data_IF_176607675057
#
_entry.id   IF_176607675057
#
_cell.length_a   1.000
_cell.length_b   1.000
_cell.length_c   1.000
_cell.angle_alpha   90.00
_cell.angle_beta   90.00
_cell.angle_gamma   90.00
#
_symmetry.space_group_name_H-M   'P 1'
#
loop_
_entity.id
_entity.type
_entity.pdbx_description
1 polymer ?
#
# COMPACT_ATOMS: atom_id res chain seq x y z
N UNK A 1 28.70 -16.53 -8.72
CA UNK A 1 27.71 -16.23 -8.78
C UNK A 1 26.17 -16.87 -9.05
N UNK A 2 25.64 -17.11 -8.85
CA UNK A 2 24.03 -17.86 -9.79
C UNK A 2 23.23 -17.01 -10.34
N UNK A 3 22.80 -17.34 -11.35
CA UNK A 3 22.02 -16.24 -12.45
C UNK A 3 20.53 -16.03 -11.51
N UNK A 4 20.33 -16.98 -10.92
CA UNK A 4 18.90 -16.45 -10.38
C UNK A 4 19.58 -15.29 -9.46
N UNK A 5 20.29 -15.23 -8.69
CA UNK A 5 20.86 -14.04 -7.71
C UNK A 5 20.78 -12.85 -8.17
N UNK A 6 21.16 -12.42 -9.80
CA UNK A 6 22.08 -11.53 -10.72
C UNK A 6 20.42 -11.16 -10.63
N UNK A 7 19.23 -11.75 -11.37
CA UNK A 7 17.86 -11.58 -11.46
C UNK A 7 16.92 -10.94 -10.88
N UNK A 8 17.21 -11.88 -9.27
CA UNK A 8 17.08 -11.36 -8.29
C UNK A 8 17.40 -10.13 -7.79
N UNK A 9 17.80 -9.64 -7.65
CA UNK A 9 19.01 -8.75 -7.83
C UNK A 9 18.01 -7.04 -8.58
N UNK A 10 18.82 -7.37 -10.14
CA UNK A 10 17.96 -6.79 -11.18
C UNK A 10 16.18 -6.13 -10.63
N UNK A 11 15.67 -7.31 -10.26
CA UNK A 11 14.45 -6.93 -9.47
C UNK A 11 13.71 -6.57 -9.13
N UNK A 12 15.02 -6.36 -8.01
CA UNK A 12 14.66 -5.96 -6.35
C UNK A 12 14.53 -4.49 -6.49
N UNK A 13 15.64 -4.00 -7.48
CA UNK A 13 15.37 -2.46 -8.56
C UNK A 13 13.74 -1.74 -8.33
N UNK A 14 12.82 -2.64 -8.74
CA UNK A 14 11.61 -2.25 -9.27
C UNK A 14 10.97 -1.38 -8.11
N UNK A 15 11.79 -1.91 -6.57
CA UNK A 15 10.92 -1.64 -5.54
C UNK A 15 11.82 -0.78 -4.90
N UNK A 16 12.55 0.33 -5.54
CA UNK A 16 13.06 0.96 -4.43
C UNK A 16 12.44 2.18 -4.56
N UNK A 17 11.51 2.35 -4.94
CA UNK A 17 10.17 3.49 -4.57
C UNK A 17 9.13 3.30 -2.98
N UNK A 18 9.67 1.85 -2.35
CA UNK A 18 9.27 1.31 -1.16
C UNK A 18 9.65 1.53 0.22
N UNK A 19 8.86 2.49 0.90
CA UNK A 19 9.98 2.64 2.13
C UNK A 19 10.67 1.83 2.95
N UNK A 20 11.66 1.73 3.51
CA UNK A 20 12.55 0.79 4.20
C UNK A 20 11.73 0.88 5.30
N UNK A 21 10.66 1.48 6.01
CA UNK A 21 10.06 1.23 7.39
C UNK A 21 8.46 1.67 7.21
N UNK A 22 7.39 1.37 7.02
CA UNK A 22 6.07 1.97 7.00
C UNK A 22 5.94 2.25 8.25
N UNK A 23 4.96 3.15 8.61
CA UNK A 23 4.21 3.99 9.68
C UNK A 23 2.80 3.40 9.59
N UNK A 24 2.56 3.13 10.87
CA UNK A 24 0.89 3.20 11.31
C UNK A 24 0.07 4.24 11.02
N UNK A 25 -0.94 4.26 11.05
CA UNK A 25 -1.65 5.14 10.63
C UNK A 25 -2.07 6.35 11.79
N UNK A 26 -1.87 5.91 13.23
CA UNK A 26 -1.73 6.39 13.99
C UNK A 26 -0.17 7.09 14.46
N UNK A 27 0.92 6.73 14.11
CA UNK A 27 2.24 7.68 13.78
C UNK A 27 2.15 8.67 13.00
N UNK A 28 1.22 8.40 11.78
CA UNK A 28 1.09 9.18 10.51
C UNK A 28 0.45 10.53 11.23
N UNK A 29 -0.76 9.93 12.03
CA UNK A 29 -1.77 11.03 12.12
C UNK A 29 -0.95 11.77 13.31
N UNK A 30 0.05 11.65 14.16
CA UNK A 30 0.59 12.52 15.50
C UNK A 30 1.51 13.24 14.64
N UNK A 31 2.10 12.75 13.27
CA UNK A 31 3.15 13.64 13.19
C UNK A 31 2.93 14.79 12.45
N UNK A 32 3.72 16.18 12.80
CA UNK A 32 2.94 16.94 12.06
C UNK A 32 3.56 17.36 10.77
N UNK A 33 4.14 16.15 10.17
CA UNK A 33 4.77 16.01 8.54
C UNK A 33 5.04 14.38 8.36
N UNK A 34 3.75 13.86 8.12
CA UNK A 34 4.14 12.55 7.82
C UNK A 34 4.64 12.03 6.76
N UNK A 35 5.88 11.48 6.89
CA UNK A 35 6.75 10.86 5.41
C UNK A 35 7.21 9.42 6.29
N UNK A 36 7.73 9.05 4.69
CA UNK A 36 9.02 7.63 5.05
C UNK A 36 9.73 8.12 4.17
N UNK A 37 10.62 7.06 4.44
CA UNK A 37 12.35 7.07 3.12
C UNK A 37 12.27 6.18 2.37
N UNK A 38 12.19 5.99 1.70
CA UNK A 38 12.36 4.93 0.22
C UNK A 38 13.95 4.10 0.50
N UNK A 39 13.84 2.99 -0.47
CA UNK A 39 15.16 2.69 -0.23
C UNK A 39 16.02 3.00 -1.24
N UNK A 40 15.78 4.21 -2.48
CA UNK A 40 16.56 5.00 -2.92
C UNK A 40 17.16 6.04 -2.37
N UNK A 41 16.32 6.45 -0.80
CA UNK A 41 17.09 7.76 -0.23
C UNK A 41 15.73 8.49 -0.52
N UNK A 42 14.91 8.47 -1.38
CA UNK A 42 13.89 9.96 -1.30
C UNK A 42 12.84 10.14 -0.31
N UNK A 43 12.05 10.77 0.34
CA UNK A 43 11.22 11.20 0.99
C UNK A 43 9.88 11.13 0.43
N UNK A 44 8.95 10.52 0.90
CA UNK A 44 8.02 10.10 0.50
C UNK A 44 6.65 10.65 1.59
N UNK A 45 6.11 12.03 1.29
CA UNK A 45 5.16 12.18 2.54
C UNK A 45 3.90 12.17 2.05
N UNK A 46 2.95 11.94 3.46
CA UNK A 46 1.74 11.57 3.07
C UNK A 46 0.30 13.06 2.94
N UNK A 47 -0.55 13.10 2.40
CA UNK A 47 -1.45 14.04 2.65
C UNK A 47 -2.45 13.80 3.54
N UNK A 48 -2.32 15.08 4.94
CA UNK A 48 -3.19 14.91 5.54
C UNK A 48 -4.39 14.58 5.57
N UNK A 49 -5.32 15.23 4.35
CA UNK A 49 -6.54 14.40 3.96
C UNK A 49 -6.81 13.27 3.84
N UNK A 50 -5.60 12.41 3.04
CA UNK A 50 -5.94 11.32 3.05
C UNK A 50 -6.17 10.26 4.03
N UNK A 51 -4.96 10.55 4.88
CA UNK A 51 -4.78 10.30 6.19
C UNK A 51 -6.02 10.44 7.61
N UNK A 52 -7.12 11.45 7.38
CA UNK A 52 -7.94 12.07 7.92
C UNK A 52 -8.98 10.97 7.68
N UNK A 53 -9.09 10.86 6.15
CA UNK A 53 -10.32 10.24 5.55
C UNK A 53 -10.05 8.54 5.79
N UNK A 54 -8.62 8.09 5.98
CA UNK A 54 -8.73 6.55 6.48
C UNK A 54 -8.65 7.01 7.82
N UNK A 55 -8.96 7.36 8.75
CA UNK A 55 -9.02 7.10 10.30
C UNK A 55 -10.69 7.51 10.68
N UNK A 56 -11.15 8.12 9.42
CA UNK A 56 -12.87 7.86 9.48
C UNK A 56 -13.18 6.30 9.08
N UNK A 57 -12.60 5.72 7.95
CA UNK A 57 -12.71 3.95 8.00
C UNK A 57 -12.62 3.42 8.59
N UNK A 58 -11.91 3.75 9.99
CA UNK A 58 -11.69 2.38 10.80
C UNK A 58 -11.35 2.95 12.36
N UNK A 59 -12.20 2.01 13.51
CA UNK A 59 -11.93 2.35 14.46
C UNK A 59 -10.84 2.89 14.93
N UNK A 60 -10.86 3.83 16.31
CA UNK A 60 -9.15 3.85 16.76
C UNK A 60 -8.57 3.16 17.23
N UNK A 61 -8.88 1.72 17.59
CA UNK A 61 -7.95 0.58 17.83
C UNK A 61 -7.42 -0.34 16.79
N UNK A 62 -8.03 0.28 15.46
CA UNK A 62 -7.10 -0.52 14.28
C UNK A 62 -6.49 0.47 13.74
N UNK A 63 -6.24 1.78 14.14
CA UNK A 63 -5.63 2.74 13.42
C UNK A 63 -3.76 2.30 13.86
N UNK A 64 -3.54 1.52 14.37
CA UNK A 64 -2.25 0.94 14.73
C UNK A 64 -1.86 -0.27 13.49
N UNK A 65 -2.65 -1.01 13.19
CA UNK A 65 -2.75 -1.91 12.26
C UNK A 65 -2.14 -1.83 11.06
N UNK A 66 -3.38 -0.56 10.78
CA UNK A 66 -2.91 0.02 9.31
C UNK A 66 -1.62 0.50 8.67
N UNK A 67 -0.56 0.26 8.18
CA UNK A 67 0.52 0.05 7.71
C UNK A 67 0.54 0.90 6.48
N UNK A 68 0.90 2.15 6.32
CA UNK A 68 1.09 2.83 5.26
C UNK A 68 2.89 3.14 4.78
N UNK A 69 2.90 2.90 3.45
CA UNK A 69 1.61 3.63 2.31
C UNK A 69 1.13 1.64 2.11
N UNK A 70 -0.07 1.62 1.77
CA UNK A 70 -0.95 0.67 1.53
C UNK A 70 -0.42 -0.20 0.11
N UNK A 71 -0.12 -1.09 0.38
CA UNK A 71 0.99 -2.00 -0.99
C UNK A 71 -0.04 -2.62 -1.77
N UNK A 72 -0.29 -1.92 -2.83
CA UNK A 72 -0.86 -2.74 -4.29
C UNK A 72 0.21 -3.45 -5.26
N UNK A 73 0.11 -4.57 -4.53
CA UNK A 73 0.86 -5.94 -4.90
C UNK A 73 0.82 -6.45 -6.38
N UNK A 74 1.56 -6.06 -6.99
CA UNK A 74 1.34 -6.41 -8.80
C UNK A 74 1.93 -7.91 -9.11
N UNK A 75 1.15 -8.90 -9.05
CA UNK A 75 1.69 -10.08 -9.04
C UNK A 75 1.61 -10.72 -10.60
N UNK A 76 2.72 -11.20 -11.63
CA UNK A 76 2.42 -11.51 -12.90
C UNK A 76 1.27 -12.95 -12.93
N UNK A 77 1.41 -13.76 -11.76
CA UNK A 77 0.85 -14.89 -11.99
C UNK A 77 -0.96 -15.32 -11.25
N UNK A 78 -1.06 -13.76 -11.42
CA UNK A 78 -2.46 -13.62 -10.77
C UNK A 78 -3.31 -13.28 -12.32
N UNK A 79 -2.60 -12.78 -13.09
CA UNK A 79 -3.54 -13.12 -14.58
C UNK A 79 -3.09 -11.09 -14.40
N UNK A 80 -3.20 -10.43 -15.85
CA UNK A 80 -2.62 -9.39 -16.25
C UNK A 80 -3.62 -8.56 -15.77
N UNK A 81 -3.02 -7.72 -14.84
CA UNK A 81 -3.71 -6.41 -13.96
C UNK A 81 -4.32 -6.64 -12.84
N UNK A 82 -4.26 -7.71 -12.55
CA UNK A 82 -4.49 -7.70 -11.18
C UNK A 82 -3.79 -7.36 -9.90
N UNK A 83 -4.02 -7.16 -9.22
CA UNK A 83 -2.88 -6.63 -8.03
C UNK A 83 -4.13 -7.28 -6.53
N UNK A 84 -3.45 -7.84 -5.78
CA UNK A 84 -3.49 -8.16 -4.34
C UNK A 84 -3.25 -6.93 -3.56
N UNK A 85 -3.90 -6.82 -2.23
CA UNK A 85 -3.87 -6.12 -1.10
C UNK A 85 -3.94 -6.71 0.38
N UNK A 86 -2.93 -7.23 1.04
CA UNK A 86 -2.66 -7.92 2.15
C UNK A 86 -2.51 -7.02 3.07
N UNK A 87 -2.78 -7.83 4.58
CA UNK A 87 -3.14 -7.08 5.45
C UNK A 87 -4.86 -6.85 6.61
N UNK A 88 -5.01 -7.37 7.56
CA UNK A 88 -6.49 -7.27 7.95
C UNK A 88 -7.28 -5.84 7.23
N UNK A 89 -6.39 -4.64 8.21
CA UNK A 89 -6.80 -3.20 8.05
C UNK A 89 -6.66 -2.57 6.77
N UNK A 90 -5.38 -3.27 6.46
CA UNK A 90 -5.63 -2.46 4.29
C UNK A 90 -6.65 -2.99 3.81
N UNK A 91 -7.27 -4.78 3.44
CA UNK A 91 -7.74 -4.86 2.88
C UNK A 91 -9.30 -4.32 3.37
N UNK A 92 -9.72 -4.04 4.96
CA UNK A 92 -11.03 -3.37 5.26
C UNK A 92 -11.21 -2.06 4.59
N UNK A 93 -10.14 -1.49 4.43
CA UNK A 93 -10.31 0.30 3.87
C UNK A 93 -10.64 -0.17 2.67
N UNK A 94 -9.54 -0.69 1.83
CA UNK A 94 -9.44 -0.72 0.76
C UNK A 94 -11.10 -1.15 0.04
N UNK A 95 -11.46 -2.01 0.39
CA UNK A 95 -13.00 -2.98 0.21
C UNK A 95 -14.06 -1.60 0.76
N UNK A 96 -13.96 -0.85 1.60
CA UNK A 96 -14.67 0.46 1.97
C UNK A 96 -14.56 1.62 1.01
N UNK A 97 -13.32 1.40 0.24
CA UNK A 97 -13.10 2.44 -0.42
C UNK A 97 -13.58 2.26 -1.76
N UNK A 98 -13.59 1.08 -2.15
CA UNK A 98 -13.89 0.34 -3.27
C UNK A 98 -15.48 -0.11 -3.57
N UNK A 99 -16.01 0.41 -2.32
CA UNK A 99 -17.67 -0.58 -1.92
C UNK A 99 -17.93 -1.83 -2.45
N UNK A 100 -16.65 -2.53 -1.57
CA UNK A 100 -17.07 -3.91 -1.85
C UNK A 100 -17.97 -4.41 -0.42
N UNK A 101 -18.14 -5.42 -0.69
CA UNK A 101 -18.85 -6.63 0.34
C UNK A 101 -18.02 -6.86 2.06
N UNK A 102 -18.07 -6.48 2.71
CA UNK A 102 -16.84 -6.95 3.80
C UNK A 102 -16.76 -8.61 3.60
N UNK A 103 -15.56 -9.27 3.65
CA UNK A 103 -14.92 -10.83 3.35
C UNK A 103 -13.63 -10.57 4.04
N UNK A 104 -13.64 -11.84 4.69
CA UNK A 104 -12.60 -12.06 5.09
C UNK A 104 -11.16 -12.41 4.64
N UNK A 105 -9.86 -12.59 4.60
CA UNK A 105 -8.59 -13.27 3.71
C UNK A 105 -8.30 -11.68 2.54
N UNK A 106 -7.40 -12.22 1.66
CA UNK A 106 -6.99 -11.54 0.44
C UNK A 106 -7.96 -10.77 0.10
N UNK A 107 -7.37 -9.26 -0.75
CA UNK A 107 -8.29 -8.78 -1.70
C UNK A 107 -7.47 -8.78 -3.14
N UNK A 108 -8.28 -9.49 -4.19
CA UNK A 108 -7.81 -8.95 -5.35
C UNK A 108 -8.88 -8.00 -5.96
N UNK A 109 -7.47 -6.95 -6.81
CA UNK A 109 -8.41 -5.85 -7.40
C UNK A 109 -8.00 -5.62 -8.64
N UNK A 110 -8.61 -5.05 -9.42
CA UNK A 110 -8.46 -5.34 -11.12
C UNK A 110 -7.81 -3.98 -11.62
N UNK A 111 -7.37 -3.77 -12.91
CA UNK A 111 -7.29 -2.39 -13.09
C UNK A 111 -8.12 -1.17 -13.12
N UNK A 112 -9.44 -1.44 -13.01
CA UNK A 112 -10.47 -0.28 -13.15
C UNK A 112 -10.63 0.18 -11.82
N UNK A 113 -10.05 -1.16 -10.49
CA UNK A 113 -10.94 -0.94 -9.64
C UNK A 113 -9.13 -0.24 -8.67
N UNK A 114 -8.06 -0.55 -8.92
CA UNK A 114 -6.87 -0.24 -8.95
C UNK A 114 -6.84 1.41 -9.27
N UNK A 115 -7.16 2.15 -10.49
CA UNK A 115 -7.45 3.48 -10.68
C UNK A 115 -8.20 3.91 -10.06
N UNK A 116 -9.57 3.68 -9.26
CA UNK A 116 -10.55 4.43 -8.48
C UNK A 116 -9.71 4.17 -7.32
N UNK A 117 -8.99 3.46 -6.95
CA UNK A 117 -8.35 3.75 -5.59
C UNK A 117 -7.02 4.85 -5.19
N UNK A 118 -5.97 4.75 -6.44
CA UNK A 118 -5.38 5.80 -6.68
C UNK A 118 -5.37 6.75 -6.67
N UNK A 119 -6.77 7.10 -7.23
CA UNK A 119 -7.37 8.63 -7.50
C UNK A 119 -7.72 9.06 -5.91
N UNK A 120 -8.33 8.34 -5.23
CA UNK A 120 -8.71 8.37 -3.75
C UNK A 120 -7.09 8.63 -3.01
N UNK A 121 -6.69 7.36 -2.84
CA UNK A 121 -5.33 7.40 -2.29
C UNK A 121 -3.90 7.81 -2.46
N UNK A 122 -4.03 8.83 -3.43
CA UNK A 122 -2.74 8.90 -4.29
C UNK A 122 -1.67 9.04 -3.74
N UNK A 123 -1.36 9.58 -2.35
CA UNK A 123 -0.16 9.25 -1.06
C UNK A 123 -0.12 8.51 -0.31
N UNK A 124 -0.99 7.98 0.28
CA UNK A 124 -1.42 6.88 0.68
C UNK A 124 -1.45 5.24 0.52
N UNK A 125 -0.94 5.27 -0.66
CA UNK A 125 -1.36 3.78 -1.87
C UNK A 125 0.38 3.77 -2.37
N UNK A 126 0.71 2.83 -2.68
CA UNK A 126 1.76 2.27 -3.31
C UNK A 126 1.70 1.07 -4.40
N UNK A 127 2.52 0.94 -5.40
CA UNK A 127 2.79 -0.14 -5.93
C UNK A 127 4.15 -0.93 -5.52
N UNK A 128 3.32 -1.99 -5.52
CA UNK A 128 4.89 -3.56 -5.00
C UNK A 128 4.83 -4.27 -6.22
N UNK A 129 6.32 -4.59 -6.62
CA UNK A 129 6.47 -5.72 -7.55
C UNK A 129 6.73 -6.68 -7.45
N UNK A 130 5.90 -7.71 -7.21
CA UNK A 130 6.05 -9.07 -6.99
C UNK A 130 6.53 -9.75 -8.00
N UNK A 131 6.68 -10.86 -7.73
CA UNK A 131 7.89 -11.80 -8.76
C UNK A 131 7.44 -13.31 -8.25
#
# INVERSE_FOLDING_TARGET
MSADRIIKFELSKLNVHLPVRRLSLREALSSPKPQVVARDGSVHTFKREELEFLAGLLPEADRDKLQLPILIALEPKLGRGTARISGEAEVKVVRQVLKKKPAAGELLIYRPEVAILRRKLPTTTQYLFSW
#
